data_IF_249953689151
#
_entry.id   IF_249953689151
#
_cell.length_a   1.000
_cell.length_b   1.000
_cell.length_c   1.000
_cell.angle_alpha   90.00
_cell.angle_beta   90.00
_cell.angle_gamma   90.00
#
_symmetry.space_group_name_H-M   'P 1'
#
loop_
_entity.id
_entity.type
_entity.pdbx_description
1 polymer ?
#
# COMPACT_ATOMS: atom_id res chain seq x y z
N UNK A 1 23.64 -9.50 27.25
CA UNK A 1 23.09 -9.44 26.24
C UNK A 1 23.26 -8.88 24.66
N UNK A 2 23.92 -9.72 23.56
CA UNK A 2 24.08 -8.89 22.61
C UNK A 2 23.05 -8.99 21.54
N UNK A 3 22.59 -8.01 21.24
CA UNK A 3 21.77 -7.62 20.14
C UNK A 3 22.85 -7.59 18.75
N UNK A 4 22.51 -8.47 18.04
CA UNK A 4 22.58 -8.11 16.52
C UNK A 4 22.18 -8.00 15.43
N UNK A 5 21.95 -7.29 14.85
CA UNK A 5 21.24 -6.49 13.60
C UNK A 5 21.72 -7.00 12.23
N UNK A 6 20.85 -7.72 11.36
CA UNK A 6 21.60 -7.68 10.01
C UNK A 6 21.88 -6.66 8.79
N UNK A 7 23.02 -6.61 8.09
CA UNK A 7 23.35 -5.59 7.34
C UNK A 7 22.21 -5.38 6.16
N UNK A 8 21.21 -6.25 5.92
CA UNK A 8 20.04 -5.95 5.25
C UNK A 8 18.45 -6.42 5.84
N UNK A 9 17.75 -5.64 6.27
CA UNK A 9 16.76 -5.63 6.65
C UNK A 9 15.32 -4.89 6.44
N UNK A 10 14.41 -5.17 6.41
CA UNK A 10 13.22 -3.97 6.46
C UNK A 10 12.58 -4.21 4.44
N UNK A 11 12.00 -3.16 4.50
CA UNK A 11 11.60 -2.78 3.14
C UNK A 11 12.62 -3.63 1.90
N UNK A 12 12.19 -4.39 0.79
CA UNK A 12 13.14 -4.69 -0.37
C UNK A 12 12.39 -3.42 -1.66
N UNK A 13 13.25 -3.26 -2.31
CA UNK A 13 12.66 -2.38 -2.99
C UNK A 13 11.21 -2.07 -4.12
N UNK A 14 10.99 -3.42 -4.35
CA UNK A 14 9.64 -3.26 -4.96
C UNK A 14 8.39 -3.49 -3.92
N UNK A 15 8.32 -3.18 -2.37
CA UNK A 15 7.64 -3.41 -1.15
C UNK A 15 7.77 -1.37 -1.50
N UNK A 16 8.84 -0.74 -1.57
CA UNK A 16 8.96 0.45 -1.11
C UNK A 16 8.06 1.22 -2.18
N UNK A 17 8.84 0.82 -3.23
CA UNK A 17 7.54 1.53 -4.40
C UNK A 17 6.26 1.67 -4.55
N UNK A 18 5.64 0.13 -4.61
CA UNK A 18 4.71 0.23 -3.90
C UNK A 18 3.86 0.76 -3.01
N UNK A 19 4.26 0.79 -1.82
CA UNK A 19 4.04 2.18 -0.76
C UNK A 19 4.19 3.03 -1.20
N UNK A 20 5.27 3.72 -1.67
CA UNK A 20 5.88 5.43 -1.74
C UNK A 20 4.39 6.00 -3.34
N UNK A 21 4.59 4.89 -4.09
CA UNK A 21 3.24 4.76 -5.03
C UNK A 21 1.81 5.10 -4.50
N UNK A 22 1.30 4.51 -3.73
CA UNK A 22 -0.13 4.44 -2.83
C UNK A 22 -0.22 5.88 -1.87
N UNK A 23 0.63 6.40 -1.33
CA UNK A 23 1.25 7.95 -0.52
C UNK A 23 1.10 8.59 -1.85
N UNK A 24 1.51 8.95 -2.40
CA UNK A 24 2.42 9.89 -3.57
C UNK A 24 0.52 10.05 -4.12
N UNK A 25 0.12 8.93 -4.89
CA UNK A 25 -1.25 8.98 -5.13
C UNK A 25 -2.26 9.88 -3.96
N UNK A 26 -2.52 9.12 -2.79
CA UNK A 26 -3.61 10.01 -2.14
C UNK A 26 -2.71 11.40 -1.86
N UNK A 27 -1.96 11.83 -2.01
CA UNK A 27 -1.08 13.72 -1.86
C UNK A 27 -1.79 14.27 -3.35
N UNK A 28 -1.88 13.40 -4.55
CA UNK A 28 -2.47 14.62 -5.82
C UNK A 28 -3.69 14.37 -5.90
N UNK A 29 -4.32 13.17 -5.78
CA UNK A 29 -5.34 12.55 -5.98
C UNK A 29 -6.86 12.64 -5.40
N UNK A 30 -7.75 12.23 -5.69
CA UNK A 30 -8.88 12.41 -4.43
C UNK A 30 -9.14 11.00 -3.51
N UNK A 31 -9.97 10.03 -4.06
CA UNK A 31 -10.37 8.60 -3.15
C UNK A 31 -9.13 8.11 -3.51
N UNK A 32 -8.11 6.97 -2.64
CA UNK A 32 -7.03 6.28 -2.73
C UNK A 32 -7.58 4.97 -2.47
N UNK A 33 -8.31 3.51 -3.24
CA UNK A 33 -7.50 2.77 -3.41
C UNK A 33 -6.60 1.67 -3.44
N UNK A 34 -5.86 0.25 -2.76
CA UNK A 34 -5.97 -0.61 -2.96
C UNK A 34 -6.52 -1.58 -3.18
N UNK A 35 -5.80 -2.40 -4.62
CA UNK A 35 -7.19 -3.49 -4.41
C UNK A 35 -6.39 -4.74 -4.09
N UNK A 36 -6.78 -5.33 -3.16
CA UNK A 36 -6.30 -5.84 -1.61
C UNK A 36 -5.60 -5.58 -1.14
N UNK A 37 -4.95 -6.00 0.19
CA UNK A 37 -3.41 -5.11 1.01
C UNK A 37 -2.31 -4.99 -0.43
N UNK A 38 -1.61 -3.92 0.00
CA UNK A 38 -0.56 -3.62 -1.12
C UNK A 38 0.46 -4.26 -0.49
N UNK A 39 0.73 -4.96 0.62
CA UNK A 39 1.81 -5.78 1.25
C UNK A 39 1.39 -6.56 2.18
N UNK A 40 1.89 -7.49 2.69
CA UNK A 40 1.09 -8.42 3.77
C UNK A 40 1.74 -8.05 5.28
N UNK A 41 1.71 -6.88 5.59
CA UNK A 41 1.97 -6.15 6.72
C UNK A 41 0.68 -5.54 7.47
N UNK A 42 0.10 -5.53 8.14
CA UNK A 42 -0.74 -5.19 9.28
C UNK A 42 -0.51 -3.68 9.84
N UNK A 43 0.71 -3.41 10.17
CA UNK A 43 1.10 -2.46 10.77
C UNK A 43 1.20 -1.28 9.61
N UNK A 44 2.02 -1.65 8.55
CA UNK A 44 2.07 -0.72 7.01
C UNK A 44 0.62 -0.76 6.64
N UNK A 45 -0.44 -1.71 6.05
CA UNK A 45 -1.76 -1.34 6.12
C UNK A 45 -2.35 -0.05 7.01
N UNK A 46 -2.19 -0.39 8.13
CA UNK A 46 -3.14 0.72 9.15
C UNK A 46 -2.18 2.32 8.80
N UNK A 47 -1.24 2.69 8.88
CA UNK A 47 -0.52 3.38 8.63
C UNK A 47 -1.00 4.01 7.09
N UNK A 48 -1.19 2.75 5.94
CA UNK A 48 -1.94 3.54 4.62
C UNK A 48 -3.42 3.67 4.84
N UNK A 49 -4.14 3.37 5.90
CA UNK A 49 -5.94 3.37 5.78
C UNK A 49 -5.36 5.31 6.80
N UNK A 50 -4.89 5.30 7.83
CA UNK A 50 -4.40 6.13 8.23
C UNK A 50 -4.53 7.83 7.84
N UNK A 51 -3.65 7.60 6.36
CA UNK A 51 -3.29 8.41 5.05
C UNK A 51 -4.26 8.40 4.50
N UNK A 52 -5.48 8.17 4.72
CA UNK A 52 -6.52 7.84 3.77
C UNK A 52 -6.77 6.93 2.49
N UNK A 53 -5.99 5.97 2.60
CA UNK A 53 -5.61 4.78 1.45
C UNK A 53 -6.73 3.70 1.89
N UNK A 54 -7.59 3.36 1.32
CA UNK A 54 -8.52 2.05 1.80
C UNK A 54 -8.24 1.13 1.04
N UNK A 55 -8.28 -0.05 1.50
CA UNK A 55 -8.62 -1.61 1.08
C UNK A 55 -9.65 -1.88 0.65
N UNK A 56 -9.68 -2.08 -0.72
CA UNK A 56 -11.02 -2.88 -1.34
C UNK A 56 -10.80 -4.27 -2.18
N UNK A 57 -11.93 -5.43 -1.90
CA UNK A 57 -11.52 -6.54 -2.13
C UNK A 57 -12.55 -6.67 -3.66
N UNK A 58 -13.14 -5.84 -3.93
CA UNK A 58 -13.95 -5.69 -5.06
C UNK A 58 -13.82 -3.73 -6.09
N UNK A 59 -14.21 -4.27 -6.47
CA UNK A 59 -14.30 -2.78 -7.45
C UNK A 59 -16.00 -2.14 -7.71
N UNK A 60 -16.89 -2.91 -7.08
CA UNK A 60 -18.27 -2.45 -6.68
C UNK A 60 -18.49 -1.22 -6.41
N UNK A 61 -17.96 -0.59 -5.33
CA UNK A 61 -17.60 0.46 -4.42
C UNK A 61 -16.72 1.10 -4.81
N UNK A 62 -16.18 1.62 -6.30
CA UNK A 62 -15.38 2.18 -7.22
C UNK A 62 -16.36 2.92 -7.68
N UNK A 63 -16.08 4.67 -7.56
CA UNK A 63 -16.28 5.58 -8.52
C UNK A 63 -15.77 6.09 -9.72
N UNK A 64 -16.39 7.07 -10.83
CA UNK A 64 -15.72 7.97 -11.48
C UNK A 64 -14.47 8.75 -10.89
N UNK A 65 -13.47 8.52 -11.26
CA UNK A 65 -12.37 9.23 -10.54
C UNK A 65 -11.63 9.25 -9.33
N UNK A 66 -11.74 7.93 -8.89
CA UNK A 66 -11.36 7.20 -7.99
C UNK A 66 -10.14 6.74 -8.50
N UNK A 67 -9.13 6.29 -7.26
CA UNK A 67 -7.57 5.92 -8.17
C UNK A 67 -7.42 4.48 -7.42
N UNK A 68 -7.53 3.57 -8.03
CA UNK A 68 -7.28 1.86 -7.77
C UNK A 68 -5.42 2.14 -7.78
N UNK A 69 -4.68 1.68 -6.88
CA UNK A 69 -3.42 1.71 -6.96
C UNK A 69 -3.36 -0.59 -6.60
N UNK A 70 -3.02 -1.08 -7.95
CA UNK A 70 -2.37 -2.23 -8.19
C UNK A 70 -1.49 -3.01 -7.45
N UNK A 71 -1.77 -3.72 -6.21
CA UNK A 71 -0.59 -4.42 -5.29
C UNK A 71 0.84 -4.72 -5.75
N UNK A 72 1.51 -5.18 -5.24
CA UNK A 72 2.94 -5.23 -5.80
C UNK A 72 2.73 -7.10 -6.46
N UNK A 73 1.74 -7.77 -6.11
CA UNK A 73 1.54 -9.79 -6.18
C UNK A 73 0.93 -9.43 -7.56
N UNK A 74 0.58 -8.56 -8.18
CA UNK A 74 -0.15 -8.18 -9.40
C UNK A 74 -1.56 -8.68 -8.92
N UNK A 75 -2.63 -8.73 -10.14
CA UNK A 75 -3.58 -9.18 -10.27
C UNK A 75 -4.13 -10.58 -11.56
N UNK A 76 -5.04 -11.15 -11.39
CA UNK A 76 -5.11 -12.10 -12.57
C UNK A 76 -7.06 -11.95 -12.97
#
# INVERSE_FOLDING_TARGET
>A
MELLLAKNAGFCFGVKNAIDKAINAAEEEGRVFTYGPIIHNESAIKDLESKGISIVENLDDIHENDVVVIRSHGIS
#
